data_IF_509634554520
#
_entry.id   IF_509634554520
#
_cell.length_a   1.000
_cell.length_b   1.000
_cell.length_c   1.000
_cell.angle_alpha   90.00
_cell.angle_beta   90.00
_cell.angle_gamma   90.00
#
_symmetry.space_group_name_H-M   'P 1'
#
loop_
_entity.id
_entity.type
_entity.pdbx_description
1 polymer ?
#
# COMPACT_ATOMS: atom_id res chain seq x y z
N UNK A 1 3.39 10.04 17.02
CA UNK A 1 2.35 8.91 16.75
C UNK A 1 2.54 7.86 16.59
N UNK A 2 2.51 6.96 17.34
CA UNK A 2 1.82 5.45 17.07
C UNK A 2 0.87 5.08 15.75
N UNK A 3 1.16 4.54 14.87
CA UNK A 3 0.15 4.02 13.68
C UNK A 3 0.26 2.60 14.27
N UNK A 4 -0.60 2.41 14.74
CA UNK A 4 -1.12 0.65 14.43
C UNK A 4 -1.50 0.49 13.66
N UNK A 5 -1.00 -0.35 12.52
CA UNK A 5 -1.25 -1.38 11.39
C UNK A 5 -1.66 -2.55 11.66
N UNK A 6 -2.68 -2.91 12.86
CA UNK A 6 -2.93 -4.52 13.38
C UNK A 6 -3.87 -4.54 12.12
N UNK A 7 -3.86 -4.80 11.22
CA UNK A 7 -5.25 -5.40 10.28
C UNK A 7 -5.68 -6.50 10.73
N UNK A 8 -6.59 -7.27 11.38
CA UNK A 8 -7.17 -9.00 11.39
C UNK A 8 -6.62 -9.78 10.09
N UNK A 9 -6.25 -10.81 10.42
CA UNK A 9 -5.82 -11.91 9.22
C UNK A 9 -6.64 -11.41 8.16
N UNK A 10 -7.98 -11.84 8.71
CA UNK A 10 -9.30 -12.37 7.93
C UNK A 10 -9.76 -11.35 7.07
N UNK A 11 -9.16 -9.82 7.30
CA UNK A 11 -9.26 -9.01 6.47
C UNK A 11 -8.16 -8.20 5.61
N UNK A 12 -7.10 -8.74 5.82
CA UNK A 12 -5.98 -8.12 5.16
C UNK A 12 -6.08 -8.26 3.92
N UNK A 13 -6.65 -8.85 3.26
CA UNK A 13 -6.85 -9.05 1.63
C UNK A 13 -7.84 -8.03 1.18
N UNK A 14 -9.08 -7.71 2.07
CA UNK A 14 -10.21 -6.65 1.66
C UNK A 14 -9.21 -5.76 1.73
N UNK A 15 -8.73 -5.46 3.01
CA UNK A 15 -7.68 -4.06 2.93
C UNK A 15 -6.99 -3.28 1.74
N UNK A 16 -6.25 -4.56 1.07
CA UNK A 16 -5.59 -4.28 0.05
C UNK A 16 -6.15 -3.64 -0.86
N UNK A 17 -7.10 -3.54 -1.06
CA UNK A 17 -8.07 -2.95 -2.12
C UNK A 17 -8.15 -1.35 -1.47
N UNK A 18 -7.72 -0.96 -0.72
CA UNK A 18 -7.60 0.13 -0.47
C UNK A 18 -6.32 0.65 -0.05
N UNK A 19 -5.61 -0.14 0.94
CA UNK A 19 -4.18 0.64 1.31
C UNK A 19 -3.25 -0.72 1.50
N UNK A 20 -1.79 -0.72 1.66
CA UNK A 20 -0.78 -1.66 2.06
C UNK A 20 -1.61 -2.01 3.45
N UNK A 21 -1.82 -3.13 3.77
CA UNK A 21 -2.11 -3.41 5.03
C UNK A 21 -1.43 -4.00 5.93
N UNK A 22 0.38 -4.06 5.42
CA UNK A 22 1.51 -4.23 6.35
C UNK A 22 2.45 -3.20 6.10
N UNK A 23 3.79 -2.85 6.87
CA UNK A 23 4.63 -1.83 6.88
C UNK A 23 5.86 -2.52 6.49
N UNK A 24 6.26 -2.57 5.29
CA UNK A 24 7.30 -3.54 4.46
C UNK A 24 8.44 -3.08 5.15
N UNK A 25 8.98 -2.34 5.93
CA UNK A 25 10.23 -2.84 7.51
C UNK A 25 9.96 -4.21 8.29
N UNK A 26 8.52 -4.30 8.25
CA UNK A 26 8.14 -5.44 9.29
C UNK A 26 7.62 -6.66 8.84
N UNK A 27 7.98 -6.94 7.21
CA UNK A 27 7.56 -7.93 6.75
C UNK A 27 9.37 -9.76 7.40
N UNK A 28 8.25 -10.32 6.82
CA UNK A 28 9.33 -11.43 6.52
C UNK A 28 8.40 -12.55 6.08
N UNK A 29 9.57 -12.80 4.88
CA UNK A 29 9.37 -13.40 4.30
C UNK A 29 9.69 -15.27 4.19
N UNK A 30 8.50 -16.10 3.78
CA UNK A 30 9.15 -17.65 3.13
C UNK A 30 9.56 -17.33 2.24
N UNK A 31 10.73 -18.35 2.04
CA UNK A 31 11.38 -18.26 0.38
C UNK A 31 10.67 -18.60 -0.47
N UNK A 32 9.75 -19.74 -0.41
CA UNK A 32 8.84 -20.25 -1.05
C UNK A 32 7.31 -19.13 -1.85
N UNK A 33 7.14 -18.05 -0.97
CA UNK A 33 7.07 -16.50 -1.48
C UNK A 33 7.28 -16.40 -3.34
N UNK A 34 8.32 -15.96 -2.87
CA UNK A 34 9.15 -15.68 -4.14
C UNK A 34 9.25 -16.75 -5.14
N UNK A 35 9.31 -18.12 -4.73
CA UNK A 35 9.53 -19.02 -5.61
C UNK A 35 7.95 -19.42 -6.71
N UNK A 36 6.76 -19.01 -5.70
CA UNK A 36 5.37 -18.40 -6.74
C UNK A 36 5.21 -17.36 -6.93
N UNK A 37 5.57 -15.96 -6.98
CA UNK A 37 5.75 -14.97 -7.33
C UNK A 37 6.41 -14.47 -8.17
N UNK A 38 7.71 -15.88 -8.63
CA UNK A 38 8.49 -15.95 -10.39
C UNK A 38 9.19 -14.74 -9.80
N UNK A 39 9.42 -14.28 -9.04
CA UNK A 39 10.78 -12.53 -8.94
C UNK A 39 10.96 -12.43 -8.10
N UNK A 40 11.70 -11.66 -7.78
CA UNK A 40 12.33 -10.81 -6.28
C UNK A 40 11.22 -9.30 -6.39
N UNK A 41 12.32 -8.46 -6.20
CA UNK A 41 11.38 -6.82 -6.24
C UNK A 41 11.74 -6.45 -7.40
N UNK A 42 10.22 -5.50 -8.09
CA UNK A 42 10.05 -4.78 -9.06
C UNK A 42 11.15 -3.70 -9.17
N UNK A 43 12.38 -3.35 -9.58
CA UNK A 43 13.19 -2.46 -9.93
C UNK A 43 12.67 -1.06 -10.83
N UNK A 44 11.57 -1.28 -11.25
CA UNK A 44 11.14 -0.53 -12.77
C UNK A 44 9.66 0.41 -12.25
N UNK A 45 9.77 0.16 -10.97
CA UNK A 45 8.81 0.98 -10.08
C UNK A 45 9.11 2.01 -9.13
N UNK A 46 8.76 3.04 -9.32
CA UNK A 46 9.81 4.06 -8.71
C UNK A 46 8.55 4.25 -7.17
N UNK A 47 9.00 3.86 -5.89
CA UNK A 47 8.11 3.98 -4.94
C UNK A 47 7.32 3.02 -4.29
N UNK A 48 6.65 1.96 -5.24
CA UNK A 48 5.66 1.58 -5.64
C UNK A 48 6.08 0.04 -5.51
N UNK A 49 7.43 -0.71 -5.31
CA UNK A 49 8.05 -1.55 -5.00
C UNK A 49 7.65 -2.52 -4.17
N UNK A 50 7.16 -2.43 -2.85
CA UNK A 50 6.28 -2.68 -1.91
C UNK A 50 4.87 -3.23 -2.32
N UNK A 51 3.96 -2.36 -2.56
CA UNK A 51 3.06 -2.61 -3.57
C UNK A 51 3.05 -3.22 -4.31
N UNK A 52 3.74 -3.81 -4.95
CA UNK A 52 3.40 -4.52 -6.32
C UNK A 52 3.84 -5.91 -6.20
N UNK A 53 5.01 -5.94 -4.95
CA UNK A 53 5.07 -6.95 -4.54
C UNK A 53 4.24 -7.99 -3.86
N UNK A 54 3.32 -7.52 -3.54
CA UNK A 54 2.14 -7.96 -2.50
C UNK A 54 1.06 -8.11 -3.16
N UNK A 55 1.05 -7.53 -4.93
CA UNK A 55 0.04 -7.59 -5.77
C UNK A 55 0.24 -9.36 -6.03
N UNK A 56 2.26 -9.01 -6.52
CA UNK A 56 1.90 -10.46 -7.42
C UNK A 56 1.86 -11.53 -5.92
N UNK A 57 2.54 -11.46 -4.81
CA UNK A 57 1.86 -12.74 -3.77
C UNK A 57 0.80 -12.74 -4.00
N UNK A 58 -0.51 -12.11 -4.10
CA UNK A 58 -1.37 -12.33 -4.17
C UNK A 58 -2.29 -12.68 -5.15
N UNK A 59 -1.55 -12.72 -6.40
CA UNK A 59 -2.38 -13.01 -7.47
C UNK A 59 -1.76 -14.79 -8.23
N UNK A 60 -0.47 -15.25 -7.09
CA UNK A 60 -0.11 -16.36 -7.19
C UNK A 60 -0.42 -17.28 -5.74
N UNK A 61 -1.62 -16.65 -5.07
CA UNK A 61 -2.34 -17.38 -4.03
C UNK A 61 -1.39 -17.33 -2.80
N UNK A 62 -0.55 -15.81 -2.48
CA UNK A 62 0.28 -15.95 -1.36
C UNK A 62 -0.73 -15.49 -0.67
N UNK A 63 -0.56 -15.89 1.25
CA UNK A 63 -1.26 -15.81 2.23
C UNK A 63 -0.54 -14.39 3.24
N UNK A 64 -0.72 -13.58 3.20
CA UNK A 64 -0.41 -12.38 4.26
C UNK A 64 -0.65 -12.52 5.86
N UNK A 65 -0.35 -12.23 6.57
CA UNK A 65 -0.51 -12.38 7.94
C UNK A 65 0.17 -11.59 9.12
N UNK A 66 -0.49 -10.64 9.90
CA UNK A 66 -0.31 -9.77 11.06
C UNK A 66 -0.39 -10.86 12.53
N UNK A 67 1.27 -10.20 13.33
CA UNK A 67 1.25 -10.67 14.63
C UNK A 67 0.76 -9.25 15.36
N UNK A 68 0.26 -9.77 16.51
CA UNK A 68 -0.23 -8.47 16.88
C UNK A 68 1.08 -7.72 17.68
N UNK A 69 2.17 -7.95 18.08
CA UNK A 69 3.02 -7.76 18.46
C UNK A 69 3.87 -5.75 17.83
N UNK A 70 3.95 -4.92 18.55
CA UNK A 70 4.72 -4.03 17.77
C UNK A 70 6.46 -3.65 17.80
N UNK A 71 6.49 -3.83 16.49
CA UNK A 71 7.63 -4.58 15.81
C UNK A 71 8.60 -2.88 15.02
N UNK A 72 7.78 -1.59 15.00
CA UNK A 72 8.37 -0.80 14.26
C UNK A 72 7.90 0.66 14.94
N UNK A 73 8.70 1.52 15.22
CA UNK A 73 8.31 3.33 15.10
C UNK A 73 8.56 3.74 14.53
N UNK A 74 7.39 4.04 13.50
CA UNK A 74 7.53 5.02 12.28
C UNK A 74 7.32 6.24 12.57
N UNK A 75 8.89 7.14 12.30
CA UNK A 75 9.25 8.53 12.18
C UNK A 75 8.01 8.82 10.68
N UNK A 76 7.04 9.70 11.38
CA UNK A 76 6.29 10.75 9.82
C UNK A 76 7.25 12.25 10.18
N UNK A 77 7.71 12.73 9.11
CA UNK A 77 8.50 14.33 9.06
C UNK A 77 7.37 14.70 8.33
N UNK A 78 7.62 16.08 7.88
CA UNK A 78 7.03 17.55 6.98
C UNK A 78 7.92 16.93 5.55
N UNK A 79 8.55 16.83 5.39
CA UNK A 79 9.49 15.94 4.13
C UNK A 79 8.88 14.69 3.25
N UNK A 80 8.18 13.66 3.97
CA UNK A 80 8.01 12.79 3.66
C UNK A 80 6.40 13.41 3.41
N UNK A 81 5.63 14.24 3.39
CA UNK A 81 4.58 14.61 2.68
C UNK A 81 4.77 15.41 1.46
N UNK A 82 5.58 15.94 1.79
CA UNK A 82 6.21 17.27 0.58
C UNK A 82 7.03 16.51 -0.60
N UNK A 83 7.95 15.30 -0.17
CA UNK A 83 8.62 14.82 -1.40
C UNK A 83 8.54 13.39 -2.01
N UNK A 84 7.80 12.96 -0.79
CA UNK A 84 7.73 11.38 -0.89
C UNK A 84 6.50 10.58 -0.79
N UNK A 85 5.40 11.67 -1.04
CA UNK A 85 4.08 11.08 -0.88
C UNK A 85 3.19 12.18 -1.95
N UNK A 86 3.35 13.12 -2.31
CA UNK A 86 2.94 13.76 -3.26
C UNK A 86 3.57 13.91 -4.59
N UNK A 87 2.57 14.83 -5.29
CA UNK A 87 2.86 14.86 -6.89
C UNK A 87 2.42 14.41 -8.29
N UNK A 88 2.32 14.38 -8.74
CA UNK A 88 1.51 14.36 -10.33
C UNK A 88 1.88 13.01 -10.44
N UNK A 89 2.86 12.86 -10.83
CA UNK A 89 3.97 11.34 -11.49
C UNK A 89 3.69 10.62 -10.43
N UNK A 90 3.92 10.89 -9.22
CA UNK A 90 3.46 9.52 -8.20
C UNK A 90 1.94 9.54 -8.02
N UNK A 91 1.59 10.18 -7.99
CA UNK A 91 -0.04 9.67 -7.68
C UNK A 91 -0.62 9.13 -9.36
N UNK A 92 -0.07 9.58 -9.95
CA UNK A 92 -0.67 8.74 -11.61
C UNK A 92 0.07 7.70 -11.50
N UNK A 93 1.02 7.09 -11.20
CA UNK A 93 1.63 5.50 -10.89
C UNK A 93 0.96 4.81 -9.65
N UNK A 94 0.42 5.59 -8.36
CA UNK A 94 -0.15 5.23 -7.42
C UNK A 94 -1.67 4.75 -8.05
N UNK A 95 -2.17 5.13 -8.69
CA UNK A 95 -3.44 5.27 -9.41
C UNK A 95 -3.88 4.20 -10.25
N UNK A 96 -2.23 4.21 -11.43
CA UNK A 96 -2.37 2.83 -12.76
C UNK A 96 -2.59 1.51 -11.78
N UNK A 97 -1.50 1.66 -10.72
CA UNK A 97 -1.17 0.48 -10.27
C UNK A 97 -2.24 -0.02 -9.17
N UNK A 98 -3.34 0.67 -8.64
CA UNK A 98 -4.37 0.40 -7.46
C UNK A 98 -5.40 0.02 -8.91
N UNK A 99 -5.88 0.25 -9.78
CA UNK A 99 -6.60 0.05 -10.77
C UNK A 99 -6.27 -1.08 -11.59
N UNK A 100 -5.12 -1.93 -11.27
CA UNK A 100 -4.48 -3.01 -12.16
C UNK A 100 -4.92 -4.01 -10.73
N UNK A 101 -4.68 -3.58 -9.53
CA UNK A 101 -5.00 -4.88 -8.46
C UNK A 101 -6.38 -4.84 -8.48
N UNK A 102 -6.93 -4.16 -8.16
CA UNK A 102 -8.29 -3.92 -8.82
C UNK A 102 -9.32 -5.08 -9.97
N UNK A 103 -8.35 -5.35 -10.92
CA UNK A 103 -8.82 -6.03 -11.82
C UNK A 103 -8.30 -7.18 -11.70
N UNK A 104 -7.12 -7.27 -11.07
CA UNK A 104 -6.19 -8.90 -10.86
C UNK A 104 -7.42 -9.91 -9.89
N UNK A 105 -6.98 -8.90 -8.97
CA UNK A 105 -7.28 -9.52 -7.69
C UNK A 105 -9.33 -9.48 -7.48
N UNK A 106 -9.85 -8.87 -8.28
CA UNK A 106 -11.55 -9.24 -8.53
C UNK A 106 -11.77 -8.14 -7.71
N UNK A 107 -11.63 -7.18 -7.37
CA UNK A 107 -12.24 -5.79 -6.23
C UNK A 107 -13.09 -5.65 -6.71
N UNK A 108 -14.46 -5.39 -5.90
CA UNK A 108 -15.88 -4.20 -6.25
C UNK A 108 -14.89 -2.71 -6.65
N UNK A 109 -16.69 -2.26 -7.66
CA UNK A 109 -16.15 -1.18 -7.83
C UNK A 109 -16.14 -0.13 -7.13
N UNK A 110 -16.19 0.12 -5.41
CA UNK A 110 -15.63 1.22 -4.25
C UNK A 110 -13.75 1.18 -4.56
N UNK A 111 -13.03 0.01 -4.88
CA UNK A 111 -11.92 -0.25 -5.12
C UNK A 111 -11.45 0.95 -5.61
N UNK A 112 -12.16 1.15 -6.95
CA UNK A 112 -12.21 2.31 -7.87
C UNK A 112 -12.12 3.66 -7.45
N UNK A 113 -13.41 3.90 -6.90
CA UNK A 113 -13.54 4.91 -6.06
C UNK A 113 -12.82 5.37 -5.24
N UNK A 114 -12.20 4.53 -4.11
CA UNK A 114 -10.83 4.88 -3.21
C UNK A 114 -9.71 5.44 -3.76
N UNK A 115 -9.28 4.80 -5.14
CA UNK A 115 -8.41 4.59 -6.14
C UNK A 115 -8.19 6.75 -6.51
N UNK A 116 -9.20 6.81 -6.75
CA UNK A 116 -9.55 8.46 -7.81
C UNK A 116 -9.56 9.01 -6.89
N UNK A 117 -10.12 9.11 -5.44
CA UNK A 117 -10.15 9.66 -4.02
C UNK A 117 -8.40 10.07 -3.66
N UNK A 118 -7.91 9.04 -3.41
CA UNK A 118 -6.73 8.93 -3.31
C UNK A 118 -5.42 9.71 -4.12
N UNK A 119 -5.58 9.33 -5.32
CA UNK A 119 -5.48 10.44 -6.14
C UNK A 119 -5.31 11.64 -6.33
N UNK A 120 -6.74 12.29 -6.34
CA UNK A 120 -7.19 13.44 -6.27
C UNK A 120 -6.58 14.30 -4.56
N UNK A 121 -6.44 13.50 -3.34
CA UNK A 121 -5.38 13.41 -2.20
C UNK A 121 -3.94 14.03 -2.82
N UNK A 122 -3.65 13.26 -3.30
CA UNK A 122 -2.01 13.38 -3.64
C UNK A 122 -1.50 14.02 -4.79
N UNK A 123 -2.62 14.73 -5.21
CA UNK A 123 -2.53 16.17 -6.39
C UNK A 123 -2.71 17.34 -5.84
N UNK A 124 -3.96 17.14 -3.95
CA UNK A 124 -3.77 17.92 -3.59
C UNK A 124 -2.33 19.02 -2.62
N UNK A 125 -2.52 19.78 -2.45
CA UNK A 125 -1.54 20.59 -1.59
C UNK A 125 -1.17 19.94 -0.38
N UNK A 126 -0.41 19.63 0.04
CA UNK A 126 0.40 19.04 0.76
C UNK A 126 -0.46 19.03 2.99
N UNK A 127 -0.95 20.39 3.05
CA UNK A 127 -1.64 20.34 4.05
C UNK A 127 -3.09 19.54 3.98
N UNK A 128 -3.59 19.62 3.10
CA UNK A 128 -4.61 18.92 2.55
C UNK A 128 -4.62 17.19 2.61
N UNK A 129 -3.38 16.82 2.28
CA UNK A 129 -2.91 15.03 2.22
C UNK A 129 -2.42 15.10 3.94
N UNK A 130 -2.31 15.81 4.62
CA UNK A 130 -1.46 15.72 6.54
C UNK A 130 -2.90 15.54 6.90
N UNK A 131 -3.55 16.89 6.48
CA UNK A 131 -5.05 16.34 7.45
C UNK A 131 -5.77 15.07 7.00
N UNK A 132 -5.77 14.61 5.85
CA UNK A 132 -6.02 13.48 5.79
C UNK A 132 -5.71 12.23 6.13
N UNK A 133 -4.54 12.25 6.63
CA UNK A 133 -3.55 11.58 6.86
C UNK A 133 -4.02 11.24 8.95
N UNK A 134 -4.35 12.67 9.24
CA UNK A 134 -4.51 13.06 10.61
C UNK A 134 -5.62 11.89 11.15
N UNK A 135 -7.10 12.27 10.00
CA UNK A 135 -8.40 12.11 10.16
C UNK A 135 -8.76 10.65 9.84
N UNK A 136 -8.23 10.06 8.18
CA UNK A 136 -8.44 8.97 8.01
C UNK A 136 -7.78 7.68 8.68
N UNK A 137 -6.83 8.01 9.53
CA UNK A 137 -5.89 7.11 10.60
C UNK A 137 -6.08 7.06 11.82
#
# INVERSE_FOLDING_TARGET
MLIEKNVPNGKIRAFFAKRNPVAHPTVMFRRSFFDKAGWLYPTDYVRNEDTRLWHEGYKHGCKIANIPDVVLNFRMTDDMFKNRRNGKAFAKSQLELRLQIKNDLGYGFMAVVYAYAMYILMISPSWLLKFAYKVLR
#
